data_IF_278397877498
#
_entry.id   IF_278397877498
#
_cell.length_a   1.000
_cell.length_b   1.000
_cell.length_c   1.000
_cell.angle_alpha   90.00
_cell.angle_beta   90.00
_cell.angle_gamma   90.00
#
_symmetry.space_group_name_H-M   'P 1'
#
loop_
_entity.id
_entity.type
_entity.pdbx_description
1 polymer ?
#
# COMPACT_ATOMS: atom_id res chain seq x y z
N UNK A 1 28.88 35.42 12.10
CA UNK A 1 28.82 34.63 11.04
C UNK A 1 27.21 34.07 10.23
N UNK A 2 26.56 34.53 9.33
CA UNK A 2 25.34 34.22 9.51
C UNK A 2 24.41 33.16 10.30
N UNK A 3 23.34 34.13 10.98
CA UNK A 3 22.42 33.41 11.21
C UNK A 3 21.87 32.79 9.85
N UNK A 4 21.85 31.57 9.29
CA UNK A 4 20.44 31.40 8.23
C UNK A 4 19.38 30.78 9.41
N UNK A 5 18.70 31.68 9.55
CA UNK A 5 16.96 30.66 10.11
C UNK A 5 16.84 29.37 9.35
N UNK A 6 16.72 28.78 10.62
CA UNK A 6 16.59 27.52 9.83
C UNK A 6 15.38 27.52 9.28
N UNK A 7 14.39 27.74 8.25
CA UNK A 7 13.00 27.81 7.88
C UNK A 7 12.19 26.65 8.47
N UNK A 8 12.97 25.40 8.02
CA UNK A 8 12.35 24.02 9.12
C UNK A 8 11.76 24.26 10.56
N UNK A 9 12.80 24.78 10.87
CA UNK A 9 12.83 24.93 12.43
C UNK A 9 11.85 25.72 13.34
N UNK A 10 11.50 27.05 11.88
CA UNK A 10 10.02 27.99 12.04
C UNK A 10 9.03 27.00 11.88
N UNK A 11 8.90 26.49 10.57
CA UNK A 11 7.69 25.84 10.09
C UNK A 11 7.09 24.56 11.52
N UNK A 12 7.88 23.93 12.18
CA UNK A 12 7.95 23.17 13.10
C UNK A 12 7.11 24.23 14.80
N UNK A 13 7.83 25.18 14.66
CA UNK A 13 7.22 26.12 15.56
C UNK A 13 6.09 26.46 15.56
N UNK A 14 5.68 26.56 14.43
CA UNK A 14 4.09 26.75 14.24
C UNK A 14 3.58 25.68 14.58
N UNK A 15 3.45 24.09 13.74
CA UNK A 15 2.76 22.97 14.19
C UNK A 15 2.36 23.19 15.76
N UNK A 16 3.66 23.34 16.55
CA UNK A 16 3.86 22.82 17.68
C UNK A 16 2.87 24.17 18.35
N UNK A 17 2.57 25.90 17.78
CA UNK A 17 1.24 26.52 18.25
C UNK A 17 0.27 26.22 18.34
N UNK A 18 0.08 25.69 17.07
CA UNK A 18 -1.08 25.07 16.10
C UNK A 18 -1.69 24.10 17.10
N UNK A 19 -1.07 23.24 17.59
CA UNK A 19 -1.16 21.78 18.14
C UNK A 19 -1.60 22.09 19.46
N UNK A 20 -1.40 22.94 20.30
CA UNK A 20 -1.89 23.38 21.39
C UNK A 20 -3.44 23.76 21.58
N UNK A 21 -4.21 23.98 20.06
CA UNK A 21 -5.36 24.50 20.37
C UNK A 21 -5.84 23.04 18.68
N UNK A 22 -6.88 21.95 19.21
CA UNK A 22 -7.49 21.02 18.15
C UNK A 22 -8.80 21.82 17.89
N UNK A 23 -9.00 23.10 17.51
CA UNK A 23 -10.31 23.49 16.95
C UNK A 23 -10.13 22.75 15.73
N UNK A 24 -11.97 22.54 15.03
CA UNK A 24 -11.78 22.47 13.53
C UNK A 24 -11.41 22.98 12.60
N UNK A 25 -11.12 24.88 13.30
CA UNK A 25 -10.57 25.81 12.37
C UNK A 25 -8.90 25.96 12.17
N UNK A 26 -8.58 25.00 13.12
CA UNK A 26 -7.08 24.83 13.26
C UNK A 26 -6.36 23.64 12.41
N UNK A 27 -7.37 22.33 12.07
CA UNK A 27 -6.89 21.24 11.53
C UNK A 27 -6.32 21.68 10.52
N UNK A 28 -6.84 22.31 9.97
CA UNK A 28 -6.89 22.85 8.78
C UNK A 28 -5.15 23.06 8.17
N UNK A 29 -4.95 23.96 8.89
CA UNK A 29 -3.83 25.01 8.88
C UNK A 29 -2.62 23.49 9.62
N UNK A 30 -2.92 23.26 10.61
CA UNK A 30 -2.42 22.09 10.98
C UNK A 30 -1.44 21.16 10.08
N UNK A 31 -2.66 20.49 9.07
CA UNK A 31 -2.83 19.98 7.98
C UNK A 31 -2.00 19.89 7.24
N UNK A 32 -1.98 21.43 6.85
CA UNK A 32 -0.91 22.13 5.51
C UNK A 32 -0.02 22.47 6.40
N UNK A 33 0.59 22.99 7.25
CA UNK A 33 2.09 22.81 7.89
C UNK A 33 2.53 21.25 8.02
N UNK A 34 1.95 20.18 8.17
CA UNK A 34 2.10 18.37 8.35
C UNK A 34 2.72 18.61 6.97
N UNK A 35 1.96 19.03 5.97
CA UNK A 35 2.22 18.52 4.83
C UNK A 35 3.65 19.19 4.14
N UNK A 36 3.77 20.84 4.47
CA UNK A 36 5.13 21.49 4.51
C UNK A 36 6.11 20.80 4.91
N UNK A 37 6.47 20.13 6.08
CA UNK A 37 7.13 19.13 6.58
C UNK A 37 7.19 17.54 6.06
N UNK A 38 6.67 17.24 5.61
CA UNK A 38 6.59 16.18 4.46
C UNK A 38 7.58 16.28 3.55
N UNK A 39 6.99 17.13 2.90
CA UNK A 39 7.52 17.76 1.58
C UNK A 39 9.57 18.29 1.94
N UNK A 40 9.80 18.59 3.18
CA UNK A 40 10.86 19.11 3.49
C UNK A 40 11.74 18.10 4.01
N UNK A 41 11.04 17.16 4.19
CA UNK A 41 11.56 15.48 4.85
C UNK A 41 11.80 14.64 4.11
N UNK A 42 11.04 13.96 2.91
CA UNK A 42 11.49 13.58 1.78
C UNK A 42 12.66 13.50 1.48
N UNK A 43 13.55 12.55 0.88
CA UNK A 43 14.78 12.47 0.80
C UNK A 43 16.14 13.39 1.55
N UNK A 44 15.76 13.08 2.50
CA UNK A 44 16.75 14.21 3.95
C UNK A 44 16.57 13.81 4.95
N UNK A 45 17.28 13.22 5.41
CA UNK A 45 17.72 12.66 6.61
C UNK A 45 18.22 13.56 7.27
N UNK A 46 18.85 14.64 7.18
CA UNK A 46 19.33 15.89 8.22
C UNK A 46 17.93 16.80 8.44
N UNK A 47 17.12 17.15 7.75
CA UNK A 47 15.73 17.50 8.26
C UNK A 47 14.68 16.51 9.29
N UNK A 48 14.88 14.99 8.50
CA UNK A 48 13.99 14.24 9.98
C UNK A 48 14.71 14.49 11.15
N UNK A 49 15.85 14.51 11.12
CA UNK A 49 16.70 14.37 12.59
C UNK A 49 16.60 15.77 13.10
N UNK A 50 16.24 16.82 12.18
CA UNK A 50 16.12 18.46 13.13
C UNK A 50 14.54 17.87 13.75
N UNK A 51 13.78 17.65 12.98
CA UNK A 51 12.56 17.48 12.88
C UNK A 51 12.06 16.86 14.23
N UNK A 52 12.76 15.42 14.47
CA UNK A 52 12.89 14.46 16.03
C UNK A 52 13.45 15.36 17.38
N UNK A 53 14.55 16.14 16.92
CA UNK A 53 15.27 16.92 17.62
C UNK A 53 14.64 18.12 18.78
N UNK A 54 13.76 18.55 17.33
CA UNK A 54 13.01 19.62 18.04
C UNK A 54 11.49 19.01 18.42
N UNK A 55 11.64 18.12 19.13
CA UNK A 55 10.05 17.47 19.71
C UNK A 55 8.79 17.37 18.61
N UNK A 56 8.97 17.06 17.47
CA UNK A 56 7.70 16.81 16.20
C UNK A 56 6.69 15.63 17.00
N UNK A 57 7.17 14.99 17.80
CA UNK A 57 6.54 13.44 18.57
C UNK A 57 5.45 14.45 19.58
N UNK A 58 5.72 15.34 19.84
CA UNK A 58 4.32 15.75 20.65
C UNK A 58 3.52 16.29 20.38
N UNK A 59 3.15 17.22 19.23
CA UNK A 59 1.98 17.34 18.49
C UNK A 59 1.60 16.38 17.63
N UNK A 60 2.54 15.63 16.90
CA UNK A 60 2.17 13.82 16.52
C UNK A 60 1.52 12.61 17.16
N UNK A 61 1.57 12.81 18.50
CA UNK A 61 1.20 12.21 19.63
C UNK A 61 -0.34 13.00 19.73
N UNK A 62 -0.41 13.99 19.76
CA UNK A 62 -1.97 14.85 20.57
C UNK A 62 -3.00 14.24 19.42
N UNK A 63 -2.20 14.63 17.70
CA UNK A 63 -3.25 14.62 17.19
C UNK A 63 -3.55 13.04 16.49
N UNK A 64 -2.98 12.25 16.62
CA UNK A 64 -3.00 11.10 16.94
C UNK A 64 -4.19 10.11 18.03
N UNK A 65 -4.29 10.83 18.76
CA UNK A 65 -5.19 10.63 20.48
C UNK A 65 -6.78 11.10 19.83
N UNK A 66 -6.94 11.93 19.08
CA UNK A 66 -7.89 12.58 18.61
C UNK A 66 -9.18 11.36 18.41
N UNK A 67 -10.45 11.82 19.20
CA UNK A 67 -11.25 10.55 19.25
C UNK A 67 -12.34 10.75 18.44
N UNK A 68 -12.50 9.83 17.51
CA UNK A 68 -13.85 9.98 16.68
C UNK A 68 -15.11 9.35 17.64
N UNK A 69 -16.18 10.13 17.53
CA UNK A 69 -17.04 9.82 19.05
C UNK A 69 -17.54 8.76 17.78
N UNK A 70 -18.57 7.72 18.43
CA UNK A 70 -19.12 6.55 17.60
C UNK A 70 -20.20 6.94 16.73
N UNK A 71 -19.91 7.08 15.53
CA UNK A 71 -21.12 7.21 14.33
C UNK A 71 -21.95 6.39 14.45
N UNK A 72 -23.11 6.18 14.35
CA UNK A 72 -24.11 5.76 13.38
C UNK A 72 -23.84 5.41 11.93
N UNK A 73 -24.56 4.60 11.45
CA UNK A 73 -24.31 4.28 10.14
C UNK A 73 -24.95 5.42 9.00
N UNK A 74 -25.99 6.14 9.69
CA UNK A 74 -26.56 7.24 9.43
C UNK A 74 -25.91 8.51 9.21
N UNK A 75 -24.66 8.81 8.41
CA UNK A 75 -23.66 9.90 8.48
C UNK A 75 -25.08 10.53 7.77
N UNK A 76 -25.28 11.81 8.05
CA UNK A 76 -25.44 12.77 6.85
C UNK A 76 -24.56 13.86 6.22
N UNK A 77 -24.46 13.99 4.92
CA UNK A 77 -23.74 14.83 4.10
C UNK A 77 -23.29 16.08 4.59
N UNK A 78 -24.26 16.44 4.71
CA UNK A 78 -24.06 18.43 5.56
C UNK A 78 -23.52 18.25 6.97
N UNK A 79 -23.66 17.10 7.80
CA UNK A 79 -23.65 17.51 9.20
C UNK A 79 -22.06 17.87 9.36
N UNK A 80 -22.57 18.70 10.45
CA UNK A 80 -20.81 18.66 10.90
C UNK A 80 -19.81 17.78 11.74
N UNK A 81 -20.26 16.45 11.82
CA UNK A 81 -19.61 14.95 12.35
C UNK A 81 -18.98 14.63 10.86
N UNK A 82 -19.66 15.30 9.97
CA UNK A 82 -18.89 14.35 8.31
C UNK A 82 -17.52 15.02 7.94
N UNK A 83 -17.89 16.88 8.10
CA UNK A 83 -17.00 18.00 8.16
C UNK A 83 -15.75 17.61 9.29
N UNK A 84 -16.17 16.70 10.42
CA UNK A 84 -15.10 16.52 11.05
C UNK A 84 -14.36 15.53 10.92
N UNK A 85 -14.83 14.34 10.16
CA UNK A 85 -14.38 13.32 9.96
C UNK A 85 -13.54 13.37 8.82
N UNK A 86 -14.05 14.02 8.09
CA UNK A 86 -13.29 14.30 6.81
C UNK A 86 -11.76 15.07 7.51
N UNK A 87 -11.94 16.49 8.18
CA UNK A 87 -10.50 16.83 8.90
C UNK A 87 -9.81 16.01 9.63
N UNK A 88 -10.48 15.13 10.07
CA UNK A 88 -9.50 14.21 11.03
C UNK A 88 -9.07 12.49 10.01
N UNK A 89 -9.52 12.60 8.49
CA UNK A 89 -8.79 11.78 7.91
C UNK A 89 -7.84 12.47 7.19
N UNK A 90 -7.95 13.69 6.78
CA UNK A 90 -6.78 14.45 6.50
C UNK A 90 -5.87 14.33 7.12
N UNK A 91 -5.56 15.13 8.60
CA UNK A 91 -4.92 15.33 9.24
C UNK A 91 -4.25 14.20 9.63
N UNK A 92 -4.57 13.33 10.15
CA UNK A 92 -4.06 11.94 11.23
C UNK A 92 -3.36 11.16 9.29
N UNK A 93 -3.90 11.00 8.38
CA UNK A 93 -3.22 10.74 7.24
C UNK A 93 -1.86 11.52 6.76
N UNK A 94 -2.01 12.56 7.60
CA UNK A 94 -0.71 13.37 7.02
C UNK A 94 0.73 13.26 8.12
N UNK A 95 0.01 13.03 9.42
CA UNK A 95 0.34 12.61 10.59
C UNK A 95 1.21 11.24 10.06
N UNK A 96 0.48 10.12 9.91
CA UNK A 96 0.68 9.12 9.48
C UNK A 96 2.03 8.84 8.25
N UNK A 97 1.33 9.55 7.31
CA UNK A 97 2.82 9.92 6.51
C UNK A 97 3.93 10.51 6.54
N UNK A 98 3.91 11.68 7.78
CA UNK A 98 5.15 12.14 8.14
C UNK A 98 5.78 11.33 8.66
N UNK A 99 5.04 10.27 9.83
CA UNK A 99 5.87 9.10 10.14
C UNK A 99 6.75 8.37 9.46
N UNK A 100 6.01 7.90 8.46
CA UNK A 100 6.42 6.73 7.25
C UNK A 100 7.64 7.71 6.88
N UNK A 101 7.55 8.71 6.59
CA UNK A 101 8.61 9.44 5.37
C UNK A 101 10.08 9.84 6.72
N UNK A 102 9.62 10.46 8.20
CA UNK A 102 10.75 10.45 8.73
C UNK A 102 11.42 8.82 9.33
N UNK A 103 10.89 7.55 8.57
CA UNK A 103 11.57 6.12 9.01
C UNK A 103 11.85 5.64 7.40
N UNK A 104 11.87 6.80 6.49
CA UNK A 104 12.08 5.78 5.03
C UNK A 104 13.35 6.19 4.40
N UNK A 105 14.18 6.84 4.95
CA UNK A 105 15.93 6.82 4.77
C UNK A 105 16.69 5.84 5.43
N UNK A 106 17.14 5.43 4.08
CA UNK A 106 18.28 4.23 4.38
C UNK A 106 19.73 4.67 4.89
N UNK A 107 20.00 4.66 6.03
CA UNK A 107 21.01 5.23 6.71
C UNK A 107 21.65 5.13 7.84
N UNK A 108 22.69 5.48 8.49
CA UNK A 108 23.12 4.65 9.82
C UNK A 108 22.46 5.82 10.98
N UNK A 109 21.89 7.25 10.66
CA UNK A 109 21.26 7.61 11.83
C UNK A 109 20.09 6.94 11.85
N UNK A 110 19.33 6.33 11.01
CA UNK A 110 17.90 6.10 11.11
C UNK A 110 17.78 5.29 12.03
N UNK A 111 18.88 4.89 12.16
CA UNK A 111 18.19 3.27 13.84
C UNK A 111 17.88 4.28 14.43
N UNK A 112 19.06 5.22 14.92
CA UNK A 112 18.73 6.00 15.92
C UNK A 112 17.63 7.13 16.22
N UNK A 113 17.20 7.39 15.09
CA UNK A 113 16.01 7.80 14.59
C UNK A 113 14.58 7.41 15.04
N UNK A 114 14.69 6.09 14.64
CA UNK A 114 13.72 5.27 14.85
C UNK A 114 13.36 4.62 16.55
N UNK A 115 14.58 4.59 17.32
CA UNK A 115 14.47 4.46 18.39
C UNK A 115 14.13 5.64 19.35
N UNK A 116 14.34 6.51 18.93
CA UNK A 116 13.83 7.60 19.25
C UNK A 116 12.06 7.83 19.37
N UNK A 117 11.80 8.06 18.29
CA UNK A 117 10.55 7.59 17.75
C UNK A 117 9.90 6.69 18.12
N UNK A 118 10.38 5.43 18.34
CA UNK A 118 9.53 3.93 18.94
C UNK A 118 9.21 4.06 20.32
N UNK A 119 10.33 5.11 20.84
CA UNK A 119 10.63 5.40 22.82
C UNK A 119 9.73 6.66 22.95
N UNK A 120 8.98 7.60 22.29
CA UNK A 120 8.12 8.74 22.39
C UNK A 120 6.32 8.33 21.76
N UNK A 121 6.52 7.56 20.55
CA UNK A 121 5.30 7.41 20.01
C UNK A 121 4.77 6.90 20.94
N UNK A 122 3.03 7.13 20.91
CA UNK A 122 1.91 6.26 21.33
C UNK A 122 1.62 5.20 20.34
N UNK A 123 2.22 4.28 20.59
CA UNK A 123 1.56 3.13 19.59
C UNK A 123 0.40 2.66 19.51
N UNK A 124 -0.63 2.75 20.51
CA UNK A 124 -2.04 2.41 20.72
C UNK A 124 -2.92 3.45 19.93
N UNK A 125 -2.37 4.66 20.30
CA UNK A 125 -3.20 5.80 19.48
C UNK A 125 -2.71 5.80 17.93
N UNK A 126 -1.32 5.13 17.18
CA UNK A 126 -1.32 4.27 16.11
C UNK A 126 -1.93 3.57 15.50
N UNK A 127 -2.57 2.38 16.80
CA UNK A 127 -3.33 1.10 16.23
C UNK A 127 -4.48 1.00 15.89
N UNK A 128 -5.30 2.63 16.84
CA UNK A 128 -6.66 3.48 16.61
C UNK A 128 -6.88 3.74 15.45
N UNK A 129 -5.91 4.62 15.08
CA UNK A 129 -6.21 5.28 13.77
C UNK A 129 -6.27 4.58 12.42
N UNK A 130 -5.22 3.51 12.56
CA UNK A 130 -5.47 2.60 11.82
C UNK A 130 -6.80 2.11 11.01
N UNK A 131 -6.98 0.87 12.74
CA UNK A 131 -8.62 0.85 12.80
C UNK A 131 -9.96 2.21 12.49
N UNK A 132 -9.81 3.15 12.73
CA UNK A 132 -10.83 4.15 12.28
C UNK A 132 -10.54 4.39 10.80
N UNK A 133 -9.61 4.57 10.12
CA UNK A 133 -9.40 4.22 8.62
C UNK A 133 -10.16 2.93 7.78
N UNK A 134 -9.71 1.66 8.42
CA UNK A 134 -10.08 0.69 8.16
C UNK A 134 -11.55 0.95 8.27
N UNK A 135 -12.33 1.27 9.20
CA UNK A 135 -14.03 1.23 9.71
C UNK A 135 -14.37 2.49 7.97
N UNK A 136 -13.49 3.36 8.85
CA UNK A 136 -14.31 4.66 7.65
C UNK A 136 -14.49 4.44 5.89
N UNK A 137 -13.39 3.64 5.48
CA UNK A 137 -13.48 2.83 4.12
C UNK A 137 -14.60 2.45 3.79
N UNK A 138 -15.19 1.72 4.70
CA UNK A 138 -16.73 0.70 3.97
C UNK A 138 -17.66 1.48 4.22
N UNK A 139 -17.81 2.80 4.70
CA UNK A 139 -18.82 3.42 4.46
C UNK A 139 -19.36 4.18 3.26
N UNK A 140 -20.46 3.86 2.58
CA UNK A 140 -20.88 4.82 1.39
C UNK A 140 -20.65 6.06 1.37
N UNK A 141 -21.17 7.17 1.88
CA UNK A 141 -20.58 8.54 2.10
C UNK A 141 -19.02 8.93 2.24
N UNK A 142 -18.41 8.01 2.58
CA UNK A 142 -16.64 7.87 2.27
C UNK A 142 -16.52 7.56 0.69
N UNK A 143 -17.03 6.87 0.27
CA UNK A 143 -16.53 6.51 -1.25
C UNK A 143 -17.52 7.22 -2.42
N UNK A 144 -18.44 8.01 -1.88
CA UNK A 144 -19.19 8.87 -2.64
C UNK A 144 -18.09 10.25 -2.62
N UNK A 145 -17.32 10.08 -1.57
CA UNK A 145 -16.67 11.82 -1.61
C UNK A 145 -15.05 11.38 -1.87
N UNK A 146 -14.96 10.27 -2.57
CA UNK A 146 -14.03 9.75 -2.79
C UNK A 146 -12.43 9.52 -1.37
N UNK A 147 -12.84 9.54 -0.82
CA UNK A 147 -11.94 9.56 0.90
C UNK A 147 -11.80 8.30 1.03
N UNK A 148 -12.08 7.40 0.39
CA UNK A 148 -11.86 5.32 0.76
C UNK A 148 -10.33 5.35 -0.13
N UNK A 149 -9.74 5.98 -0.62
CA UNK A 149 -8.27 5.63 -1.52
C UNK A 149 -7.48 6.43 0.01
N UNK A 150 -7.64 7.68 0.07
CA UNK A 150 -6.80 8.34 1.68
C UNK A 150 -7.10 7.42 3.27
N UNK A 151 -8.42 6.68 2.98
CA UNK A 151 -8.39 6.00 4.13
C UNK A 151 -7.29 4.65 4.04
N UNK A 152 -7.24 4.29 2.60
CA UNK A 152 -6.57 3.18 2.49
C UNK A 152 -5.29 3.51 2.85
N UNK A 153 -5.29 4.33 2.18
CA UNK A 153 -3.49 5.17 2.20
C UNK A 153 -2.91 4.95 3.78
N UNK A 154 -3.86 6.22 4.14
CA UNK A 154 -3.43 6.27 6.21
C UNK A 154 -3.40 4.86 6.64
N UNK A 155 -4.38 3.77 6.50
CA UNK A 155 -4.48 2.88 6.87
C UNK A 155 -2.72 1.79 6.88
N UNK A 156 -2.76 2.02 5.49
CA UNK A 156 -1.89 0.69 5.11
C UNK A 156 -0.06 1.29 5.35
N UNK A 157 -0.33 2.72 5.76
CA UNK A 157 1.38 3.79 6.39
C UNK A 157 1.24 3.54 7.14
N UNK A 158 0.02 3.90 8.56
CA UNK A 158 0.28 3.16 9.93
C UNK A 158 0.60 1.97 9.95
N UNK A 159 0.18 1.26 9.19
CA UNK A 159 0.88 -0.77 9.42
C UNK A 159 2.65 -0.47 8.90
N UNK A 160 3.05 0.08 7.93
CA UNK A 160 4.22 -0.03 7.85
C UNK A 160 5.42 1.07 8.59
N UNK A 161 4.58 2.01 9.67
CA UNK A 161 5.10 2.52 10.55
C UNK A 161 5.32 1.72 11.80
N UNK A 162 4.64 1.03 12.43
CA UNK A 162 4.43 -0.16 13.16
C UNK A 162 5.78 -1.51 12.94
N UNK A 163 5.46 -1.83 11.46
CA UNK A 163 6.40 -2.69 11.51
C UNK A 163 7.30 -2.06 10.99
N UNK A 164 7.75 -1.18 10.57
CA UNK A 164 9.45 -0.24 10.47
C UNK A 164 9.96 -0.34 12.07
N UNK A 165 9.21 0.25 12.93
CA UNK A 165 9.39 0.15 14.28
C UNK A 165 10.08 -1.03 14.95
N UNK A 166 8.75 -2.16 14.73
CA UNK A 166 9.44 -3.46 14.99
C UNK A 166 11.10 -3.90 14.46
N UNK A 167 11.46 -4.02 13.29
CA UNK A 167 12.33 -4.32 12.53
C UNK A 167 13.65 -3.15 13.32
N UNK A 168 13.29 -2.19 13.26
CA UNK A 168 14.43 -1.04 14.05
C UNK A 168 14.70 -1.90 15.62
N UNK A 169 14.02 -2.66 16.07
CA UNK A 169 13.53 -2.68 17.33
C UNK A 169 13.88 -1.60 18.52
N UNK A 170 12.63 -0.84 17.69
CA UNK A 170 12.67 0.76 18.45
C UNK A 170 11.15 0.50 19.80
N UNK A 171 10.12 -0.42 19.36
CA UNK A 171 9.54 -0.18 20.64
C UNK A 171 9.19 -1.81 20.79
N UNK A 172 8.34 -1.71 22.19
CA UNK A 172 8.52 -2.91 23.35
C UNK A 172 7.89 -3.93 22.70
N UNK A 173 6.73 -3.87 21.28
CA UNK A 173 6.35 -5.08 19.96
C UNK A 173 7.67 -5.57 19.13
N UNK A 174 8.15 -7.06 20.65
CA UNK A 174 9.40 -7.88 19.19
C UNK A 174 8.91 -8.07 17.94
N UNK A 175 7.46 -8.77 17.81
CA UNK A 175 7.56 -9.66 16.43
C UNK A 175 5.76 -8.76 16.27
N UNK A 176 5.50 -10.02 14.93
CA UNK A 176 4.38 -9.82 14.27
C UNK A 176 3.26 -10.65 15.50
N UNK A 177 3.62 -11.71 16.28
CA UNK A 177 2.26 -12.33 17.19
C UNK A 177 2.36 -11.69 18.48
N UNK A 178 3.05 -10.63 18.73
CA UNK A 178 2.90 -9.79 19.72
C UNK A 178 1.72 -8.08 19.28
N UNK A 179 1.73 -8.26 18.08
CA UNK A 179 1.46 -6.87 17.20
C UNK A 179 0.16 -7.50 17.40
N UNK A 180 -0.09 -8.71 16.96
CA UNK A 180 -1.39 -9.05 17.21
C UNK A 180 -2.33 -8.96 18.03
N UNK A 181 -1.62 -9.39 19.13
CA UNK A 181 -2.09 -9.34 20.63
C UNK A 181 -2.10 -8.20 20.88
N UNK A 182 -1.73 -7.24 20.68
CA UNK A 182 -1.64 -5.57 20.98
C UNK A 182 -3.00 -5.02 20.61
N UNK A 183 -3.27 -5.34 19.13
CA UNK A 183 -4.34 -4.98 18.47
C UNK A 183 -5.63 -5.62 18.99
N UNK A 184 -5.60 -7.13 19.54
CA UNK A 184 -6.78 -7.96 19.63
C UNK A 184 -7.44 -6.77 21.00
N UNK A 185 -6.47 -7.20 22.02
CA UNK A 185 -6.58 -5.91 23.15
C UNK A 185 -7.46 -4.97 23.22
N UNK A 186 -6.89 -3.99 21.72
CA UNK A 186 -7.18 -2.83 21.57
C UNK A 186 -8.43 -2.98 20.02
N UNK A 187 -9.17 -4.38 20.17
CA UNK A 187 -9.84 -4.16 19.05
C UNK A 187 -9.91 -3.80 17.43
N UNK A 188 -8.35 -4.00 17.51
CA UNK A 188 -8.16 -3.44 16.13
C UNK A 188 -7.80 -4.58 14.99
N UNK A 189 -7.84 -5.99 15.30
CA UNK A 189 -7.57 -7.42 14.62
C UNK A 189 -7.87 -7.66 12.93
N UNK A 190 -9.21 -7.15 12.98
CA UNK A 190 -9.80 -7.28 11.46
C UNK A 190 -8.81 -5.93 10.63
N UNK A 191 -8.59 -4.97 11.01
CA UNK A 191 -7.94 -3.63 10.30
C UNK A 191 -6.08 -4.32 10.17
N UNK A 192 -5.99 -4.47 11.38
CA UNK A 192 -4.60 -5.21 11.01
C UNK A 192 -4.37 -6.45 10.22
N UNK A 193 -5.02 -7.42 10.08
CA UNK A 193 -5.29 -8.77 9.49
C UNK A 193 -5.26 -8.15 7.75
N UNK A 194 -5.97 -6.82 7.20
CA UNK A 194 -6.89 -6.62 6.08
C UNK A 194 -5.29 -6.05 5.51
N UNK A 195 -4.40 -5.63 6.66
CA UNK A 195 -2.95 -4.38 6.66
C UNK A 195 -2.16 -5.45 5.67
N UNK A 196 -1.80 -6.27 6.42
CA UNK A 196 -0.72 -7.88 6.24
C UNK A 196 -1.28 -8.66 5.34
N UNK A 197 -2.47 -9.11 4.75
CA UNK A 197 -2.70 -9.32 2.95
C UNK A 197 -2.29 -8.87 2.33
N UNK A 198 -2.01 -7.52 2.32
CA UNK A 198 -2.14 -6.44 1.53
C UNK A 198 0.06 -6.12 1.14
N UNK A 199 -0.10 -6.02 2.45
CA UNK A 199 1.26 -5.79 2.28
C UNK A 199 2.40 -6.60 1.96
N UNK A 200 3.97 -6.23 1.50
CA UNK A 200 4.66 -7.00 1.05
C UNK A 200 6.02 -5.79 1.29
N UNK A 201 7.03 -7.11 1.17
CA UNK A 201 8.29 -6.06 1.79
C UNK A 201 9.69 -6.32 0.37
N UNK A 202 10.37 -5.87 0.41
CA UNK A 202 11.95 -5.82 -0.60
C UNK A 202 12.60 -5.48 0.58
N UNK A 203 13.83 -6.62 -0.01
CA UNK A 203 15.33 -5.65 0.79
C UNK A 203 16.17 -5.11 0.05
N UNK A 204 16.67 -3.74 0.28
CA UNK A 204 17.32 -3.19 -0.66
C UNK A 204 18.64 -3.06 -0.14
N UNK A 205 19.62 -3.72 -0.86
CA UNK A 205 21.28 -3.49 -0.47
C UNK A 205 21.77 -2.14 -1.05
N UNK A 206 22.23 -1.38 -0.36
CA UNK A 206 22.29 0.03 -0.25
C UNK A 206 23.90 0.12 0.06
N UNK A 207 24.82 0.77 -0.58
CA UNK A 207 26.33 0.68 -0.50
C UNK A 207 26.55 2.12 -0.78
N UNK A 208 27.14 3.06 0.05
CA UNK A 208 27.48 4.34 -0.06
C UNK A 208 29.16 3.98 0.33
N UNK A 209 30.12 5.03 -0.79
CA UNK A 209 31.23 5.25 -1.13
C UNK A 209 31.71 5.55 0.41
N UNK A 210 32.42 5.10 1.30
CA UNK A 210 32.86 4.61 2.60
C UNK A 210 32.53 4.79 3.55
N UNK A 211 30.69 3.88 3.34
CA UNK A 211 30.25 3.47 4.65
C UNK A 211 30.21 1.80 4.48
N UNK A 212 29.81 1.73 5.52
CA UNK A 212 29.41 -0.25 5.80
C UNK A 212 28.22 -0.55 4.90
N UNK A 213 27.79 -1.19 4.12
CA UNK A 213 26.94 -1.65 3.46
C UNK A 213 25.66 -1.95 4.18
N UNK A 214 24.34 -1.40 3.92
CA UNK A 214 23.37 -1.06 5.07
C UNK A 214 21.94 -2.48 3.80
N UNK A 215 21.68 -2.81 4.60
CA UNK A 215 20.35 -3.91 4.52
C UNK A 215 19.21 -3.09 4.73
N UNK A 216 18.46 -2.50 4.25
CA UNK A 216 17.06 -2.01 4.67
C UNK A 216 15.97 -2.93 3.90
N UNK A 217 14.72 -3.36 4.96
CA UNK A 217 13.37 -3.22 4.44
C UNK A 217 12.59 -2.81 4.17
N UNK A 218 12.02 -2.74 2.94
CA UNK A 218 11.03 -1.56 3.02
C UNK A 218 9.88 -1.91 2.67
N UNK A 219 8.94 -1.87 3.43
CA UNK A 219 7.38 -2.36 3.25
C UNK A 219 6.90 -1.44 2.64
N UNK A 220 5.85 -2.07 1.44
CA UNK A 220 4.73 -1.27 0.58
C UNK A 220 3.43 -2.09 0.52
N UNK A 221 2.17 -1.91 0.10
CA UNK A 221 1.29 -2.21 0.38
C UNK A 221 0.66 -2.60 -1.73
N UNK A 222 0.37 -3.79 -1.48
CA UNK A 222 0.19 -4.38 -3.51
C UNK A 222 -0.87 -5.51 -3.08
N UNK A 223 -1.55 -5.05 -3.91
CA UNK A 223 -2.98 -5.92 -3.76
C UNK A 223 -2.99 -6.63 -4.79
N UNK A 224 -2.13 -6.53 -5.72
CA UNK A 224 -2.38 -7.10 -7.63
C UNK A 224 -1.94 -8.58 -6.91
N UNK A 225 -2.80 -10.01 -7.82
CA UNK A 225 -2.55 -11.20 -7.80
C UNK A 225 -1.36 -11.56 -9.49
N UNK A 226 -0.54 -11.66 -9.54
CA UNK A 226 -0.05 -12.57 -10.72
C UNK A 226 -0.82 -13.76 -11.12
N UNK A 227 -0.88 -14.36 -12.13
CA UNK A 227 -1.10 -15.50 -12.81
C UNK A 227 -0.20 -16.55 -12.69
N UNK A 228 -0.70 -17.50 -12.31
CA UNK A 228 0.43 -18.78 -12.10
C UNK A 228 1.17 -19.16 -13.20
N UNK A 229 0.33 -18.68 -14.03
CA UNK A 229 0.64 -18.81 -15.89
C UNK A 229 1.78 -17.90 -16.19
N UNK A 230 1.41 -16.98 -15.78
CA UNK A 230 2.44 -15.42 -15.61
C UNK A 230 3.81 -15.68 -15.27
N UNK A 231 3.82 -16.36 -14.03
CA UNK A 231 4.55 -16.62 -12.67
C UNK A 231 5.55 -17.66 -13.72
N UNK A 232 5.21 -18.93 -13.99
CA UNK A 232 5.66 -19.63 -14.99
C UNK A 232 6.51 -18.80 -16.19
N UNK A 233 6.09 -18.29 -16.78
CA UNK A 233 6.68 -17.68 -17.78
C UNK A 233 7.77 -17.00 -17.47
N UNK A 234 7.71 -15.93 -16.52
CA UNK A 234 8.78 -15.36 -15.85
C UNK A 234 9.88 -16.96 -15.34
N UNK A 235 9.69 -17.81 -14.69
CA UNK A 235 10.51 -18.79 -14.29
C UNK A 235 11.36 -19.76 -15.24
N UNK A 236 10.35 -19.80 -16.45
CA UNK A 236 10.93 -20.12 -17.99
C UNK A 236 12.05 -19.58 -18.36
N UNK A 237 12.08 -18.31 -18.69
CA UNK A 237 12.58 -17.05 -19.61
C UNK A 237 13.42 -16.36 -19.04
N UNK A 238 13.92 -16.66 -17.44
CA UNK A 238 14.62 -16.03 -16.99
C UNK A 238 16.48 -16.71 -17.41
N UNK A 239 17.27 -16.23 -17.92
CA UNK A 239 18.23 -16.68 -18.16
C UNK A 239 18.75 -16.33 -16.91
N UNK A 240 19.49 -18.06 -16.53
CA UNK A 240 20.41 -18.30 -15.42
C UNK A 240 21.76 -18.17 -15.55
N UNK A 241 22.45 -18.13 -16.79
CA UNK A 241 24.30 -18.08 -17.06
C UNK A 241 24.70 -17.11 -16.05
N UNK A 242 23.80 -15.79 -15.33
CA UNK A 242 25.13 -14.81 -14.62
C UNK A 242 23.86 -14.22 -13.71
N UNK A 243 24.20 -13.51 -12.24
CA UNK A 243 23.24 -12.65 -11.57
C UNK A 243 22.94 -11.71 -12.38
N UNK A 244 23.94 -11.19 -13.25
CA UNK A 244 23.29 -9.71 -14.15
C UNK A 244 22.53 -10.43 -15.05
N UNK A 245 22.88 -11.36 -15.94
CA UNK A 245 21.44 -11.85 -17.02
C UNK A 245 20.28 -11.51 -16.14
N UNK A 246 20.35 -12.66 -15.33
CA UNK A 246 19.01 -12.33 -14.15
C UNK A 246 18.44 -11.38 -14.17
N UNK A 247 18.80 -10.57 -13.53
CA UNK A 247 18.76 -9.27 -12.87
C UNK A 247 18.08 -8.49 -14.25
N UNK A 248 18.32 -8.40 -15.20
CA UNK A 248 18.87 -7.68 -16.78
C UNK A 248 17.34 -8.22 -17.21
N UNK A 249 16.92 -10.09 -17.28
CA UNK A 249 15.77 -10.48 -18.15
C UNK A 249 14.76 -10.37 -17.07
N UNK A 250 14.88 -10.46 -15.84
CA UNK A 250 13.50 -9.93 -14.93
C UNK A 250 13.21 -8.11 -15.17
N UNK A 251 14.27 -7.63 -15.39
CA UNK A 251 13.88 -5.95 -15.58
C UNK A 251 13.17 -5.82 -17.26
N UNK A 252 13.86 -6.66 -18.23
CA UNK A 252 13.30 -6.26 -19.28
C UNK A 252 11.64 -7.16 -19.41
N UNK A 253 11.73 -8.40 -18.34
CA UNK A 253 9.62 -9.04 -18.30
C UNK A 253 8.87 -8.03 -17.66
N UNK A 254 9.47 -6.81 -17.01
CA UNK A 254 8.83 -5.99 -15.76
C UNK A 254 7.40 -5.68 -16.87
N UNK A 255 7.70 -4.79 -18.10
CA UNK A 255 7.11 -4.03 -18.56
C UNK A 255 5.76 -5.06 -19.00
N UNK A 256 6.17 -6.05 -19.74
CA UNK A 256 4.89 -7.18 -20.36
C UNK A 256 4.16 -7.66 -19.10
N UNK A 257 4.59 -7.69 -17.97
CA UNK A 257 4.01 -8.23 -16.85
C UNK A 257 3.26 -7.10 -16.30
N UNK A 258 3.57 -6.17 -15.99
CA UNK A 258 2.70 -4.61 -15.65
C UNK A 258 1.60 -4.79 -16.51
N UNK A 259 2.00 -4.67 -17.87
CA UNK A 259 0.65 -4.23 -19.17
C UNK A 259 -0.49 -5.92 -18.79
N UNK A 260 0.19 -7.23 -18.67
CA UNK A 260 -0.70 -8.03 -18.02
C UNK A 260 -1.81 -7.92 -17.14
N UNK A 261 -1.10 -7.18 -16.20
CA UNK A 261 -1.54 -7.13 -14.96
C UNK A 261 -2.72 -6.10 -14.89
N UNK A 262 -2.24 -4.84 -15.52
CA UNK A 262 -3.24 -3.93 -16.05
C UNK A 262 -4.54 -4.15 -16.53
N UNK A 263 -4.11 -5.38 -17.33
CA UNK A 263 -5.36 -5.55 -18.28
C UNK A 263 -6.19 -6.74 -17.80
N UNK A 264 -5.68 -7.63 -17.22
CA UNK A 264 -6.45 -8.50 -15.87
C UNK A 264 -7.53 -7.59 -14.88
N UNK A 265 -6.87 -6.29 -14.92
CA UNK A 265 -7.66 -5.49 -13.47
C UNK A 265 -8.83 -4.69 -14.12
N UNK A 266 -8.70 -4.19 -15.72
CA UNK A 266 -9.61 -3.90 -16.59
C UNK A 266 -10.86 -4.92 -17.18
N UNK A 267 -10.33 -6.12 -17.07
CA UNK A 267 -11.15 -7.05 -17.77
C UNK A 267 -11.86 -7.78 -16.22
N UNK A 268 -11.42 -7.63 -15.17
CA UNK A 268 -12.27 -8.03 -13.80
C UNK A 268 -13.11 -6.84 -13.48
N UNK A 269 -13.34 -5.77 -14.11
CA UNK A 269 -13.91 -4.44 -13.82
C UNK A 269 -15.30 -4.00 -14.61
N UNK A 270 -14.91 -4.89 -16.12
CA UNK A 270 -16.18 -4.94 -16.59
C UNK A 270 -16.60 -5.90 -16.75
N UNK A 271 -18.28 -5.91 -16.10
CA UNK A 271 -18.75 -6.98 -15.78
C UNK A 271 -19.50 -7.93 -16.74
N UNK A 272 -19.66 -7.46 -18.18
CA UNK A 272 -19.85 -8.38 -19.22
C UNK A 272 -18.98 -9.66 -19.69
N UNK A 273 -17.57 -9.08 -19.06
CA UNK A 273 -16.83 -10.20 -19.53
C UNK A 273 -16.14 -11.19 -18.37
N UNK A 274 -16.61 -11.27 -16.88
CA UNK A 274 -16.38 -11.67 -15.56
C UNK A 274 -17.01 -13.27 -16.12
N UNK A 275 -18.61 -13.71 -16.99
CA UNK A 275 -19.09 -15.11 -17.45
C UNK A 275 -18.10 -15.96 -18.18
N UNK A 276 -17.29 -14.76 -19.03
CA UNK A 276 -16.56 -14.99 -20.17
C UNK A 276 -14.90 -15.59 -19.30
N UNK A 277 -14.58 -15.11 -18.43
CA UNK A 277 -13.15 -15.55 -18.05
C UNK A 277 -13.73 -16.82 -17.25
N UNK A 278 -14.87 -16.64 -16.14
CA UNK A 278 -14.88 -17.85 -14.85
C UNK A 278 -15.10 -19.04 -15.47
N UNK A 279 -15.27 -19.20 -17.09
CA UNK A 279 -15.36 -20.48 -17.15
C UNK A 279 -14.75 -20.77 -18.68
N UNK A 280 -13.85 -20.27 -18.80
CA UNK A 280 -12.75 -20.40 -19.66
C UNK A 280 -12.31 -22.10 -20.23
N UNK A 281 -12.46 -22.54 -19.15
CA UNK A 281 -11.64 -24.23 -18.80
C UNK A 281 -13.05 -25.23 -19.35
N UNK A 282 -14.09 -24.56 -19.53
CA UNK A 282 -15.50 -25.37 -20.12
C UNK A 282 -15.64 -24.90 -21.41
N UNK A 283 -15.16 -23.74 -21.56
CA UNK A 283 -15.38 -23.43 -23.19
C UNK A 283 -14.35 -24.18 -23.93
N UNK A 284 -13.01 -24.39 -23.44
CA UNK A 284 -12.22 -25.01 -24.17
C UNK A 284 -12.22 -26.37 -24.41
N UNK A 285 -13.07 -27.06 -23.11
CA UNK A 285 -13.37 -28.26 -23.27
C UNK A 285 -14.74 -28.93 -24.27
N UNK A 286 -15.72 -27.79 -23.73
CA UNK A 286 -16.59 -28.16 -25.33
C UNK A 286 -16.28 -27.51 -26.46
N UNK A 287 -15.39 -26.66 -26.95
CA UNK A 287 -14.65 -26.52 -28.43
C UNK A 287 -13.86 -27.89 -28.42
N UNK A 288 -13.08 -28.53 -27.66
CA UNK A 288 -12.52 -29.54 -28.35
C UNK A 288 -13.65 -30.75 -28.53
N UNK A 289 -14.93 -31.10 -27.69
CA UNK A 289 -15.66 -32.16 -27.63
C UNK A 289 -16.43 -31.51 -29.29
N UNK A 290 -16.94 -30.35 -29.55
CA UNK A 290 -17.45 -30.12 -30.72
C UNK A 290 -16.64 -30.52 -32.00
N UNK A 291 -15.18 -30.20 -31.63
CA UNK A 291 -14.44 -30.39 -32.72
C UNK A 291 -14.38 -31.74 -33.29
N UNK A 292 -14.04 -32.59 -32.20
CA UNK A 292 -14.45 -34.27 -32.60
C UNK A 292 -15.68 -34.58 -32.51
N UNK A 293 -16.67 -33.87 -32.42
CA UNK A 293 -18.36 -34.47 -33.12
C UNK A 293 -17.90 -34.22 -34.55
N UNK A 294 -17.62 -33.10 -34.80
CA UNK A 294 -17.37 -32.74 -36.02
C UNK A 294 -16.71 -32.85 -37.19
N UNK A 295 -15.83 -33.28 -36.33
CA UNK A 295 -14.81 -34.47 -37.31
C UNK A 295 -15.34 -35.57 -37.30
N UNK A 296 -16.07 -36.39 -36.21
CA UNK A 296 -16.64 -37.93 -36.74
C UNK A 296 -17.75 -37.90 -37.31
N UNK A 297 -18.56 -36.60 -37.47
CA UNK A 297 -19.58 -36.04 -38.99
C UNK A 297 -18.96 -36.16 -40.37
N UNK A 298 -17.43 -35.75 -40.50
CA UNK A 298 -17.33 -35.31 -41.58
C UNK A 298 -16.86 -36.63 -42.07
N UNK A 299 -16.38 -37.37 -41.34
CA UNK A 299 -15.98 -39.10 -41.61
C UNK A 299 -17.15 -40.28 -41.46
N UNK A 300 -17.81 -39.00 -41.66
CA UNK A 300 -19.43 -40.58 -41.65
C UNK A 300 -19.99 -39.77 -42.88
N UNK A 301 -19.93 -38.31 -42.91
CA UNK A 301 -20.94 -37.92 -44.20
C UNK A 301 -20.18 -37.97 -45.31
N UNK A 302 -18.36 -37.93 -45.53
CA UNK A 302 -18.11 -37.54 -46.85
C UNK A 302 -17.72 -39.46 -47.24
N UNK A 303 -18.66 -39.81 -48.30
CA UNK A 303 -19.14 -40.74 -48.82
C UNK A 303 -17.88 -39.93 -50.05
N UNK A 304 -16.57 -40.77 -50.47
CA UNK A 304 -16.02 -40.27 -51.03
C UNK A 304 -16.57 -40.61 -52.63
N UNK A 305 -16.68 -39.92 -53.89
CA UNK A 305 -17.51 -39.97 -54.92
C UNK A 305 -16.89 -41.60 -55.65
N UNK A 306 -17.95 -42.26 -56.02
CA UNK A 306 -17.64 -43.51 -56.49
C UNK A 306 -16.54 -43.15 -57.89
N UNK A 307 -15.23 -43.43 -58.11
CA UNK A 307 -14.33 -43.12 -59.28
C UNK A 307 -15.43 -43.30 -60.56
N UNK A 308 -15.53 -42.43 -61.25
CA UNK A 308 -15.67 -42.24 -62.86
C UNK A 308 -15.75 -43.35 -63.26
N UNK A 309 -16.58 -44.55 -63.90
CA UNK A 309 -16.29 -45.34 -65.01
C UNK A 309 -15.76 -44.51 -66.23
N UNK A 310 -14.50 -45.16 -66.81
CA UNK A 310 -14.19 -44.00 -68.16
C UNK A 310 -15.01 -44.82 -68.89
N UNK A 311 -15.97 -43.80 -69.57
CA UNK A 311 -16.65 -44.41 -70.69
C UNK A 311 -15.33 -44.43 -71.84
N UNK A 312 -15.37 -45.97 -72.00
CA UNK A 312 -15.00 -46.89 -73.01
C UNK A 312 -16.14 -46.59 -74.14
N UNK A 313 -16.80 -46.58 -74.76
CA UNK A 313 -17.30 -46.43 -76.43
C UNK A 313 -16.72 -44.81 -77.00
#
# INVERSE_FOLDING_TARGET
>A
MAFHKNKFAEVLAFLHTFATDLSLNNLEQINAVIQSLIELCVGNIRNQVIAFNKLVMDPVNRILQLQLKKHDDCLIKESEDFELIKKYVEVKGSVVELLDVMLEEISPQTLTLAKGIGSSLDVNSVLLTMKMFHELQSLPLIKEQKLDDDCERGRNKAYQVLVALIEYKAIDIKDETKLMKRAEEQSCEEALNSCKECSHSIEIHYEEDGAKPIIARIHFPFKAKLREVATELVRWNINRDSMDDKQRALVDLMPALRKDVLHQTKLKETKVMKPFLAYSTVRSRLLMLLTIILNIFVLFVYTVPDKEMGSNR
#
